data_IF_872688586700
#
_entry.id   IF_872688586700
#
_cell.length_a   1.000
_cell.length_b   1.000
_cell.length_c   1.000
_cell.angle_alpha   90.00
_cell.angle_beta   90.00
_cell.angle_gamma   90.00
#
_symmetry.space_group_name_H-M   'P 1'
#
loop_
_entity.id
_entity.type
_entity.pdbx_description
1 polymer ?
#
# COMPACT_ATOMS: atom_id res chain seq x y z
N UNK A 1 13.56 62.86 16.99
CA UNK A 1 12.51 63.26 16.63
C UNK A 1 11.08 62.52 17.33
N UNK A 2 10.97 62.94 18.60
CA UNK A 2 10.24 62.33 19.58
C UNK A 2 8.90 63.30 19.65
N UNK A 3 7.83 62.51 19.11
CA UNK A 3 6.56 63.23 19.37
C UNK A 3 5.91 63.14 20.79
N UNK A 4 5.11 64.17 21.46
CA UNK A 4 4.54 63.75 22.85
C UNK A 4 3.43 63.25 23.51
N UNK A 5 3.34 62.65 24.73
CA UNK A 5 2.21 62.28 25.06
C UNK A 5 1.27 62.87 25.36
N UNK A 6 0.46 63.18 24.95
CA UNK A 6 -0.97 63.84 25.74
C UNK A 6 -1.89 62.79 25.77
N UNK A 7 -1.94 63.09 27.11
CA UNK A 7 -3.00 62.61 28.00
C UNK A 7 -4.72 62.49 27.11
N UNK A 8 -5.69 61.46 27.38
CA UNK A 8 -6.63 61.94 27.24
C UNK A 8 -8.03 60.90 27.80
N UNK A 9 -8.65 61.57 28.55
CA UNK A 9 -9.57 60.94 29.82
C UNK A 9 -10.29 59.58 29.00
N UNK A 10 -10.54 58.92 30.29
CA UNK A 10 -11.07 57.83 29.69
C UNK A 10 -12.63 58.31 30.19
N UNK A 11 -13.47 57.60 29.01
CA UNK A 11 -14.85 58.03 29.35
C UNK A 11 -15.17 56.43 29.08
N UNK A 12 -15.98 55.80 30.24
CA UNK A 12 -16.34 54.64 30.15
C UNK A 12 -17.87 54.67 29.56
N UNK A 13 -18.40 54.48 28.39
CA UNK A 13 -19.66 53.74 27.61
C UNK A 13 -19.86 52.49 27.78
N UNK A 14 -20.11 51.92 28.94
CA UNK A 14 -20.68 50.27 28.63
C UNK A 14 -22.08 50.59 28.55
N UNK A 15 -22.35 49.66 27.31
CA UNK A 15 -23.94 49.55 26.88
C UNK A 15 -23.55 48.15 25.88
N UNK A 16 -23.80 46.75 26.24
CA UNK A 16 -23.48 46.24 25.48
C UNK A 16 -24.24 45.81 24.19
N UNK A 17 -23.88 44.95 23.38
CA UNK A 17 -24.70 44.28 22.10
C UNK A 17 -23.88 43.06 21.27
N UNK A 18 -23.59 42.00 21.91
CA UNK A 18 -23.03 40.62 21.49
C UNK A 18 -23.89 40.51 19.73
N UNK A 19 -23.20 40.93 18.64
CA UNK A 19 -23.54 40.46 17.52
C UNK A 19 -22.42 40.90 16.60
N UNK A 20 -21.47 41.57 16.76
CA UNK A 20 -20.67 41.47 15.81
C UNK A 20 -19.39 40.71 15.20
N UNK A 21 -19.31 39.25 16.23
CA UNK A 21 -18.24 38.58 16.25
C UNK A 21 -18.47 37.03 14.80
N UNK A 22 -19.92 36.76 14.63
CA UNK A 22 -20.45 35.73 13.74
C UNK A 22 -19.77 36.01 12.31
N UNK A 23 -19.10 37.10 11.96
CA UNK A 23 -19.34 37.32 10.20
C UNK A 23 -17.62 36.94 9.65
N UNK A 24 -16.64 37.07 10.41
CA UNK A 24 -15.33 36.37 10.24
C UNK A 24 -15.37 34.93 10.20
N UNK A 25 -15.82 34.27 10.24
CA UNK A 25 -15.79 32.55 10.66
C UNK A 25 -16.78 31.58 9.16
N UNK A 26 -16.83 32.74 8.11
CA UNK A 26 -17.62 31.91 7.75
C UNK A 26 -16.95 31.91 6.15
N UNK A 27 -15.95 31.81 5.88
CA UNK A 27 -14.40 32.39 4.78
C UNK A 27 -13.55 30.90 5.00
N UNK A 28 -13.95 29.80 6.14
CA UNK A 28 -12.65 28.94 6.06
C UNK A 28 -13.25 27.25 6.03
N UNK A 29 -14.24 27.52 5.19
CA UNK A 29 -15.52 26.10 5.46
C UNK A 29 -15.46 26.21 4.07
N UNK A 30 -15.34 25.89 2.88
CA UNK A 30 -15.93 25.90 1.89
C UNK A 30 -14.37 25.46 0.62
N UNK A 31 -13.92 24.09 0.83
CA UNK A 31 -12.51 23.40 -0.40
C UNK A 31 -12.14 22.53 -0.31
N UNK A 32 -12.84 21.22 0.73
CA UNK A 32 -12.39 20.23 0.68
C UNK A 32 -13.52 18.68 0.34
N UNK A 33 -14.55 18.81 -0.73
CA UNK A 33 -15.58 18.08 -0.36
C UNK A 33 -16.43 17.99 -2.27
N UNK A 34 -15.76 18.89 -2.94
CA UNK A 34 -16.66 18.43 -3.86
C UNK A 34 -15.73 18.39 -5.07
N UNK A 35 -15.88 17.38 -6.35
CA UNK A 35 -15.32 16.93 -7.00
C UNK A 35 -14.25 15.68 -7.48
N UNK A 36 -14.63 14.76 -6.55
CA UNK A 36 -14.35 13.09 -6.69
C UNK A 36 -15.89 13.31 -7.01
N UNK A 37 -16.56 13.50 -7.90
CA UNK A 37 -17.85 12.78 -8.42
C UNK A 37 -17.30 11.78 -9.00
N UNK A 38 -18.07 10.53 -9.15
CA UNK A 38 -17.75 9.09 -9.94
C UNK A 38 -17.12 8.70 -10.83
N UNK A 39 -15.79 9.12 -11.33
CA UNK A 39 -15.08 9.02 -12.42
C UNK A 39 -15.18 7.78 -12.44
N UNK A 40 -15.44 6.96 -13.78
CA UNK A 40 -15.49 5.52 -14.02
C UNK A 40 -14.02 4.62 -13.40
N UNK A 41 -14.01 4.33 -12.89
CA UNK A 41 -12.60 3.29 -12.29
C UNK A 41 -12.00 3.15 -13.57
N UNK A 42 -10.85 2.93 -13.99
CA UNK A 42 -10.60 2.64 -14.95
C UNK A 42 -10.02 1.19 -15.03
N UNK A 43 -10.50 0.48 -15.87
CA UNK A 43 -9.93 -1.26 -15.91
C UNK A 43 -9.19 -1.52 -15.41
N UNK A 44 -8.67 -2.42 -14.97
CA UNK A 44 -7.36 -3.28 -14.29
C UNK A 44 -6.40 -3.08 -15.50
N UNK A 45 -7.02 -3.54 -16.83
CA UNK A 45 -5.83 -3.21 -17.64
C UNK A 45 -5.51 -1.86 -18.04
N UNK A 46 -6.22 -0.89 -17.60
CA UNK A 46 -5.98 0.18 -18.30
C UNK A 46 -5.26 1.31 -16.91
N UNK A 47 -5.52 0.71 -15.72
CA UNK A 47 -5.08 1.10 -14.26
C UNK A 47 -3.39 0.36 -14.26
N UNK A 48 -3.34 -0.58 -14.80
CA UNK A 48 -2.18 -1.28 -14.91
C UNK A 48 -0.20 -0.34 -14.70
N UNK A 49 0.31 -0.53 -14.37
CA UNK A 49 1.44 0.73 -14.07
C UNK A 49 2.28 0.03 -15.26
N UNK A 50 1.77 -0.45 -16.42
CA UNK A 50 2.47 -1.44 -17.16
C UNK A 50 2.01 -2.31 -18.01
N UNK A 51 1.82 -2.36 -19.38
CA UNK A 51 1.65 -3.85 -19.97
C UNK A 51 2.36 -4.48 -19.65
N UNK A 52 2.14 -5.83 -18.94
CA UNK A 52 2.72 -7.71 -18.46
C UNK A 52 2.89 -8.14 -20.16
N UNK A 53 2.41 -8.04 -21.10
CA UNK A 53 1.81 -9.03 -22.09
C UNK A 53 3.56 -8.97 -22.70
N UNK A 54 3.42 -10.50 -22.63
CA UNK A 54 4.59 -10.90 -23.08
C UNK A 54 5.10 -12.52 -22.77
N UNK A 55 6.65 -12.82 -23.05
CA UNK A 55 7.10 -13.81 -22.66
C UNK A 55 8.23 -13.43 -21.77
N UNK A 56 8.45 -13.60 -20.69
CA UNK A 56 8.49 -13.70 -19.37
C UNK A 56 9.86 -14.87 -19.21
N UNK A 57 11.16 -14.63 -18.65
CA UNK A 57 11.97 -15.36 -18.31
C UNK A 57 12.75 -14.77 -16.87
N UNK A 58 13.20 -15.79 -15.74
CA UNK A 58 13.95 -15.13 -14.92
C UNK A 58 15.14 -14.97 -14.97
N UNK A 59 15.99 -13.97 -14.17
CA UNK A 59 17.36 -13.46 -14.18
C UNK A 59 17.84 -14.35 -13.61
N UNK A 60 18.84 -14.53 -14.00
CA UNK A 60 19.85 -15.34 -12.80
C UNK A 60 20.97 -14.22 -13.31
N UNK A 61 21.22 -14.02 -11.53
CA UNK A 61 22.20 -12.84 -10.84
C UNK A 61 23.03 -13.81 -9.99
N UNK A 62 23.26 -12.73 -9.19
CA UNK A 62 24.83 -13.48 -8.35
C UNK A 62 23.49 -14.06 -7.13
N UNK A 63 22.59 -13.57 -6.90
CA UNK A 63 21.27 -14.23 -5.88
C UNK A 63 20.91 -15.35 -5.79
N UNK A 64 21.01 -15.93 -7.27
CA UNK A 64 20.21 -16.93 -7.82
C UNK A 64 20.60 -18.11 -6.99
N UNK A 65 21.56 -18.35 -6.28
CA UNK A 65 21.77 -19.41 -4.79
C UNK A 65 20.51 -19.55 -4.06
N UNK A 66 19.81 -18.26 -3.80
CA UNK A 66 18.83 -18.51 -2.80
C UNK A 66 17.39 -19.09 -3.63
N UNK A 67 17.27 -19.14 -5.04
CA UNK A 67 16.08 -19.50 -5.49
C UNK A 67 16.56 -20.96 -6.24
N UNK A 68 17.48 -21.56 -5.87
CA UNK A 68 18.06 -23.12 -6.51
C UNK A 68 17.98 -24.07 -5.17
N UNK A 69 18.17 -23.49 -4.22
CA UNK A 69 18.29 -24.44 -2.74
C UNK A 69 16.90 -24.15 -2.37
N UNK A 70 15.92 -25.26 -1.64
CA UNK A 70 14.43 -25.00 -0.80
C UNK A 70 15.46 -24.39 0.47
N UNK A 71 15.25 -23.58 0.87
CA UNK A 71 15.56 -22.76 2.18
C UNK A 71 15.38 -23.88 3.92
N UNK A 72 15.85 -23.58 4.53
CA UNK A 72 15.62 -24.92 5.69
C UNK A 72 14.98 -23.91 6.36
N UNK A 73 13.99 -25.61 7.29
CA UNK A 73 12.97 -24.57 8.21
C UNK A 73 13.49 -23.28 9.05
N UNK A 74 12.72 -22.69 9.55
CA UNK A 74 13.30 -21.29 10.21
C UNK A 74 13.70 -20.19 9.41
N UNK A 75 14.32 -20.50 8.32
CA UNK A 75 15.34 -19.41 7.45
C UNK A 75 13.83 -18.70 6.32
N UNK A 76 13.87 -17.49 6.97
CA UNK A 76 12.79 -16.55 6.14
C UNK A 76 13.57 -15.34 5.97
N UNK A 77 14.59 -15.83 5.08
CA UNK A 77 15.48 -14.74 4.30
C UNK A 77 14.55 -14.09 3.07
N UNK A 78 14.43 -12.77 2.96
CA UNK A 78 13.91 -12.14 1.95
C UNK A 78 12.40 -12.06 2.17
N UNK A 79 11.74 -12.85 3.04
CA UNK A 79 10.06 -12.77 3.31
C UNK A 79 9.66 -11.62 4.14
N UNK A 80 9.15 -10.47 3.93
CA UNK A 80 8.41 -9.72 5.04
C UNK A 80 7.60 -10.65 5.72
N UNK A 81 8.00 -11.14 6.84
CA UNK A 81 6.97 -11.74 7.81
C UNK A 81 6.70 -11.32 8.90
N UNK A 82 5.34 -11.20 9.36
CA UNK A 82 4.56 -10.65 10.38
C UNK A 82 4.84 -11.55 11.59
N UNK A 83 4.77 -11.11 12.73
CA UNK A 83 4.90 -12.40 13.87
C UNK A 83 3.61 -13.60 13.70
N UNK A 84 2.75 -13.18 13.03
CA UNK A 84 1.67 -14.57 12.91
C UNK A 84 2.21 -15.54 11.70
N UNK A 85 2.70 -14.89 10.85
CA UNK A 85 3.81 -15.38 9.60
C UNK A 85 4.09 -16.56 10.12
N UNK A 86 5.12 -16.27 10.80
CA UNK A 86 6.30 -16.73 11.54
C UNK A 86 5.94 -17.88 12.40
N UNK A 87 4.96 -17.36 13.08
CA UNK A 87 4.20 -18.58 14.49
C UNK A 87 3.71 -19.17 13.29
N UNK A 88 3.22 -19.39 12.04
CA UNK A 88 2.66 -20.21 11.33
C UNK A 88 3.59 -20.71 10.35
N UNK A 89 4.59 -20.27 10.09
CA UNK A 89 5.96 -21.18 9.37
C UNK A 89 6.54 -21.78 10.33
N UNK A 90 6.93 -21.88 11.37
CA UNK A 90 7.29 -22.73 12.40
C UNK A 90 6.38 -23.56 12.83
N UNK A 91 5.21 -23.76 12.54
CA UNK A 91 4.42 -24.27 13.05
C UNK A 91 4.28 -25.52 11.76
N UNK A 92 5.03 -25.50 10.72
CA UNK A 92 4.67 -26.51 9.71
C UNK A 92 5.52 -27.64 9.78
N UNK A 93 5.32 -28.75 9.33
CA UNK A 93 6.44 -29.92 9.66
C UNK A 93 6.66 -30.67 8.41
N UNK A 94 7.39 -30.67 7.86
CA UNK A 94 8.29 -31.25 6.39
C UNK A 94 7.85 -32.60 6.73
N UNK A 95 8.79 -33.45 7.56
CA UNK A 95 8.34 -34.87 7.74
C UNK A 95 6.91 -35.10 7.56
N UNK A 96 6.17 -34.85 8.64
CA UNK A 96 4.38 -35.02 8.15
C UNK A 96 4.17 -35.11 7.08
N UNK A 97 4.20 -34.25 5.95
CA UNK A 97 3.63 -34.24 4.50
C UNK A 97 4.61 -34.84 3.99
N UNK A 98 5.78 -35.54 4.11
CA UNK A 98 6.46 -36.42 3.15
C UNK A 98 5.75 -38.04 3.33
N UNK A 99 5.43 -38.22 4.74
CA UNK A 99 4.59 -39.47 5.40
C UNK A 99 3.41 -39.40 4.97
N UNK A 100 2.98 -38.66 4.29
CA UNK A 100 1.53 -38.03 3.90
C UNK A 100 1.92 -38.19 2.38
N UNK A 101 2.97 -37.90 1.49
CA UNK A 101 2.55 -38.08 0.16
C UNK A 101 2.25 -36.68 -0.22
N UNK A 102 2.46 -35.27 0.52
CA UNK A 102 1.85 -34.07 0.29
C UNK A 102 3.20 -33.11 0.14
N UNK A 103 4.17 -33.80 0.09
CA UNK A 103 4.89 -33.08 -0.54
C UNK A 103 5.39 -31.62 -1.50
N UNK A 104 4.81 -32.06 -2.08
CA UNK A 104 4.36 -31.26 -3.13
C UNK A 104 3.66 -29.74 -2.74
N UNK A 105 3.23 -30.02 -1.34
CA UNK A 105 2.62 -28.22 -0.80
C UNK A 105 3.41 -27.28 -0.68
N UNK A 106 4.28 -28.12 -0.44
CA UNK A 106 5.65 -27.19 -0.09
C UNK A 106 5.87 -25.41 -1.81
N UNK A 107 5.45 -26.50 -2.73
CA UNK A 107 5.53 -25.47 -4.05
C UNK A 107 4.25 -24.90 -4.62
N UNK A 108 3.57 -24.43 -3.01
CA UNK A 108 1.90 -23.21 -3.69
C UNK A 108 2.27 -22.63 -4.72
N UNK A 109 1.39 -21.90 -5.09
CA UNK A 109 2.04 -21.03 -6.13
C UNK A 109 3.32 -19.31 -5.82
N UNK A 110 3.13 -19.22 -4.86
CA UNK A 110 3.83 -18.64 -4.33
C UNK A 110 4.89 -18.77 -4.39
N UNK A 111 5.14 -20.03 -3.88
CA UNK A 111 6.71 -20.49 -3.89
C UNK A 111 7.22 -20.78 -5.62
N UNK A 112 6.00 -21.16 -6.74
CA UNK A 112 6.55 -21.78 -7.87
C UNK A 112 7.21 -20.14 -8.50
N UNK A 113 6.59 -18.72 -8.02
CA UNK A 113 6.05 -17.80 -8.95
C UNK A 113 8.10 -17.17 -8.14
N UNK A 114 8.20 -17.94 -7.26
CA UNK A 114 9.90 -17.39 -6.39
C UNK A 114 10.81 -18.40 -7.06
N UNK A 115 10.70 -19.62 -7.80
CA UNK A 115 11.10 -20.38 -8.39
C UNK A 115 11.54 -19.82 -10.17
N UNK A 116 13.08 -20.49 -10.86
CA UNK A 116 13.11 -19.89 -12.07
C UNK A 116 12.09 -20.52 -13.11
N UNK A 117 11.50 -19.44 -13.76
CA UNK A 117 10.25 -19.90 -14.74
C UNK A 117 10.14 -19.23 -15.65
N UNK A 118 9.60 -19.88 -16.83
CA UNK A 118 9.36 -18.76 -18.38
C UNK A 118 7.60 -18.74 -18.02
N UNK A 119 7.44 -17.40 -18.65
CA UNK A 119 5.76 -16.99 -18.10
C UNK A 119 5.56 -16.40 -19.68
N UNK A 120 4.19 -16.73 -19.99
CA UNK A 120 3.27 -16.44 -20.82
C UNK A 120 2.38 -15.13 -20.40
N UNK A 121 2.38 -13.88 -20.51
CA UNK A 121 1.42 -13.49 -19.88
C UNK A 121 0.88 -12.61 -20.99
N UNK A 122 -0.46 -12.51 -20.81
CA UNK A 122 -1.30 -12.05 -22.09
C UNK A 122 -2.94 -11.72 -20.92
N UNK A 123 -3.57 -10.30 -21.86
CA UNK A 123 -4.44 -10.11 -21.45
C UNK A 123 -5.88 -10.72 -21.80
N UNK A 124 -6.80 -12.12 -21.27
CA UNK A 124 -7.89 -12.19 -21.84
C UNK A 124 -9.09 -11.27 -21.87
N UNK A 125 -9.28 -10.27 -21.14
CA UNK A 125 -10.52 -9.29 -21.01
C UNK A 125 -9.60 -7.97 -20.06
N UNK A 126 -10.22 -7.32 -20.56
CA UNK A 126 -9.93 -6.02 -19.28
C UNK A 126 -10.32 -5.97 -18.08
N UNK A 127 -10.38 -7.15 -17.39
CA UNK A 127 -9.96 -7.28 -15.90
C UNK A 127 -9.27 -8.62 -15.85
N UNK A 128 -8.59 -9.38 -16.83
CA UNK A 128 -8.21 -11.13 -16.47
C UNK A 128 -6.93 -10.77 -17.18
N UNK A 129 -5.82 -11.45 -16.16
CA UNK A 129 -4.46 -11.69 -16.91
C UNK A 129 -4.63 -13.37 -17.22
N UNK A 130 -4.31 -13.59 -18.25
CA UNK A 130 -3.71 -15.38 -18.32
C UNK A 130 -2.38 -15.44 -18.72
N UNK A 131 -1.58 -16.87 -17.57
CA UNK A 131 -0.06 -16.90 -17.59
C UNK A 131 0.40 -18.30 -17.97
#
# INVERSE_FOLDING_TARGET
>A
MEYPVRRSRARAFSVGAGGLVIALLAMHGEGRGQGRANQPQPSPRAAAPFDPTGYWSSLITQNWRLRMVPPAKGDYIGIPISAAGKKAADAWNQAKDEAAGTQCKAYGAPGLMNLPTHLRIAWQDDNTLRV
#
